data_IF_999829646792
#
_entry.id   IF_999829646792
#
_cell.length_a   1.000
_cell.length_b   1.000
_cell.length_c   1.000
_cell.angle_alpha   90.00
_cell.angle_beta   90.00
_cell.angle_gamma   90.00
#
_symmetry.space_group_name_H-M   'P 1'
#
loop_
_entity.id
_entity.type
_entity.pdbx_description
1 polymer ?
#
# COMPACT_ATOMS: atom_id res chain seq x y z
N UNK A 1 -19.59 -0.94 7.28
CA UNK A 1 -18.77 -1.17 6.19
C UNK A 1 -19.33 -2.65 5.16
N UNK A 2 -19.35 -2.17 3.85
CA UNK A 2 -20.24 -2.32 2.56
C UNK A 2 -19.17 -3.68 1.83
N UNK A 3 -17.99 -3.11 1.92
CA UNK A 3 -16.90 -4.35 1.12
C UNK A 3 -17.02 -5.91 1.82
N UNK A 4 -17.57 -6.35 0.98
CA UNK A 4 -17.90 -8.01 0.72
C UNK A 4 -16.46 -8.68 -0.07
N UNK A 5 -15.75 -8.98 1.46
CA UNK A 5 -14.86 -9.36 1.39
C UNK A 5 -15.12 -11.41 0.94
N UNK A 6 -14.13 -11.76 0.22
CA UNK A 6 -14.53 -13.46 -0.05
C UNK A 6 -12.55 -13.91 0.18
N UNK A 7 -12.48 -15.23 1.37
CA UNK A 7 -11.85 -15.77 1.41
C UNK A 7 -11.05 -16.64 0.12
N UNK A 8 -9.58 -16.40 0.16
CA UNK A 8 -9.14 -17.05 -1.00
C UNK A 8 -8.07 -17.73 -0.72
N UNK A 9 -7.14 -19.03 -1.05
CA UNK A 9 -6.90 -20.08 -1.17
C UNK A 9 -5.25 -19.43 -1.55
N UNK A 10 -4.95 -18.27 -2.53
CA UNK A 10 -3.33 -18.19 -2.91
C UNK A 10 -3.92 -16.70 -3.41
N UNK A 11 -2.48 -16.17 -3.68
CA UNK A 11 -2.49 -14.92 -3.79
C UNK A 11 -2.03 -15.06 -5.59
N UNK A 12 -2.62 -14.98 -6.28
CA UNK A 12 -2.00 -14.75 -7.84
C UNK A 12 -0.86 -14.64 -8.30
N UNK A 13 -0.53 -13.28 -7.89
CA UNK A 13 0.71 -12.62 -8.93
C UNK A 13 1.74 -11.67 -7.01
N UNK A 14 2.67 -13.32 -6.72
CA UNK A 14 3.81 -13.58 -5.84
C UNK A 14 4.64 -12.14 -5.85
N UNK A 15 4.75 -11.50 -7.52
CA UNK A 15 5.52 -10.31 -7.28
C UNK A 15 5.47 -9.35 -7.09
N UNK A 16 3.80 -9.13 -6.82
CA UNK A 16 3.59 -7.72 -6.44
C UNK A 16 3.28 -7.88 -5.04
N UNK A 17 2.71 -8.96 -4.92
CA UNK A 17 2.61 -9.20 -2.93
C UNK A 17 3.56 -10.27 -2.37
N UNK A 18 4.80 -9.28 -2.16
CA UNK A 18 5.46 -9.58 -1.35
C UNK A 18 5.07 -9.85 0.11
N UNK A 19 4.21 -10.86 0.79
CA UNK A 19 4.04 -11.09 1.87
C UNK A 19 4.83 -12.17 2.63
N UNK A 20 5.38 -12.63 3.92
CA UNK A 20 5.89 -13.96 4.35
C UNK A 20 4.59 -13.89 5.39
N UNK A 21 4.65 -15.14 5.90
CA UNK A 21 3.67 -15.67 7.55
C UNK A 21 2.58 -15.14 7.67
N UNK A 22 0.94 -15.43 6.41
CA UNK A 22 -0.12 -15.41 6.62
C UNK A 22 -0.83 -16.48 7.18
N UNK A 23 -1.80 -16.42 7.25
CA UNK A 23 -2.82 -17.50 7.76
C UNK A 23 -4.05 -17.39 7.01
N UNK A 24 -4.73 -16.29 6.32
CA UNK A 24 -5.47 -15.79 5.52
C UNK A 24 -5.50 -14.63 4.87
N UNK A 25 -6.33 -14.64 3.13
CA UNK A 25 -6.26 -13.81 2.46
C UNK A 25 -7.50 -13.53 1.98
N UNK A 26 -8.23 -12.55 2.10
CA UNK A 26 -8.99 -11.45 1.90
C UNK A 26 -9.37 -10.69 0.34
N UNK A 27 -9.99 -10.80 -0.54
CA UNK A 27 -10.31 -10.14 -1.41
C UNK A 27 -11.33 -9.34 -1.68
N UNK A 28 -11.74 -8.01 -2.43
CA UNK A 28 -12.73 -7.54 -2.92
C UNK A 28 -12.68 -6.43 -3.78
N UNK A 29 -13.46 -6.20 -4.86
CA UNK A 29 -13.82 -5.48 -5.79
C UNK A 29 -13.29 -4.37 -5.14
N UNK A 30 -12.98 -3.31 -5.83
CA UNK A 30 -13.25 -1.69 -5.32
C UNK A 30 -14.07 -1.25 -6.09
N UNK A 31 -14.96 -0.28 -5.17
CA UNK A 31 -16.65 0.14 -6.71
C UNK A 31 -15.52 1.25 -7.56
N UNK A 32 -16.22 1.59 -8.35
CA UNK A 32 -16.51 2.62 -9.72
C UNK A 32 -16.56 3.91 -8.76
N UNK A 33 -17.25 4.15 -7.61
CA UNK A 33 -16.64 5.43 -7.00
C UNK A 33 -16.00 5.80 -5.64
N UNK A 34 -15.05 6.46 -6.16
CA UNK A 34 -14.17 6.66 -5.26
C UNK A 34 -14.48 6.95 -3.73
N UNK A 35 -15.23 7.96 -3.50
CA UNK A 35 -15.81 8.23 -2.23
C UNK A 35 -16.17 7.53 -1.01
N UNK A 36 -16.71 6.03 -2.25
CA UNK A 36 -17.21 4.66 -1.48
C UNK A 36 -16.26 3.88 -0.84
N UNK A 37 -14.92 3.94 -1.64
CA UNK A 37 -13.98 2.94 -1.43
C UNK A 37 -13.42 4.25 -0.17
N UNK A 38 -13.16 5.05 -0.56
CA UNK A 38 -11.91 6.24 0.99
C UNK A 38 -13.05 5.78 2.08
N UNK A 39 -14.63 6.19 1.98
CA UNK A 39 -15.48 5.98 3.42
C UNK A 39 -15.05 4.22 4.01
N UNK A 40 -15.39 3.62 3.53
CA UNK A 40 -15.06 1.92 3.35
C UNK A 40 -13.39 1.84 4.16
N UNK A 41 -12.32 1.96 3.79
CA UNK A 41 -11.25 2.25 3.97
C UNK A 41 -11.02 2.59 5.32
N UNK A 42 -11.13 3.86 4.97
CA UNK A 42 -11.12 4.58 6.65
C UNK A 42 -12.25 4.13 7.75
N UNK A 43 -13.24 3.50 7.29
CA UNK A 43 -14.09 2.55 8.39
C UNK A 43 -12.50 1.95 9.32
N UNK A 44 -12.12 0.63 7.93
CA UNK A 44 -11.63 -0.23 8.46
C UNK A 44 -10.01 0.00 8.95
N UNK A 45 -9.50 1.00 8.26
CA UNK A 45 -8.03 1.28 8.70
C UNK A 45 -7.97 2.37 9.97
N UNK A 46 -8.68 3.45 10.40
CA UNK A 46 -9.36 4.59 11.24
C UNK A 46 -8.55 4.43 11.96
N UNK A 47 -8.62 2.72 13.33
CA UNK A 47 -8.43 2.53 14.50
C UNK A 47 -6.79 1.47 14.66
N UNK A 48 -6.49 0.90 13.33
CA UNK A 48 -6.05 0.10 13.35
C UNK A 48 -4.52 0.27 12.45
N UNK A 49 -4.47 0.98 11.58
CA UNK A 49 -3.12 1.09 10.85
C UNK A 49 -2.22 2.14 11.89
N UNK A 50 -1.15 1.02 10.97
CA UNK A 50 0.50 1.41 12.61
C UNK A 50 1.22 1.93 10.60
N UNK A 51 1.15 1.59 9.82
CA UNK A 51 2.30 1.98 8.77
C UNK A 51 1.35 1.90 7.16
N UNK A 52 1.75 3.11 6.44
CA UNK A 52 1.28 3.31 5.36
C UNK A 52 2.27 3.76 4.02
N UNK A 53 2.56 2.89 2.94
CA UNK A 53 3.47 2.82 1.96
C UNK A 53 2.68 3.25 0.46
N UNK A 54 3.05 4.43 0.05
CA UNK A 54 2.47 5.16 -1.22
C UNK A 54 4.12 4.67 -2.49
N UNK A 55 3.53 3.90 -3.54
CA UNK A 55 4.65 4.13 -4.43
C UNK A 55 4.45 5.03 -5.61
N UNK A 56 4.73 6.52 -5.56
CA UNK A 56 4.16 7.60 -6.24
C UNK A 56 5.62 7.44 -7.79
N UNK A 57 4.80 7.85 -8.38
CA UNK A 57 5.45 7.91 -10.12
C UNK A 57 6.52 9.58 -9.74
N UNK A 58 7.54 9.13 -11.05
CA UNK A 58 8.58 10.55 -10.36
C UNK A 58 8.02 11.65 -10.76
N UNK A 59 6.98 12.30 -12.03
CA UNK A 59 6.15 12.88 -12.02
C UNK A 59 5.90 13.90 -11.10
N UNK A 60 4.84 12.87 -9.85
CA UNK A 60 4.14 13.34 -8.62
C UNK A 60 5.05 13.54 -7.75
N UNK A 61 5.98 13.26 -7.56
CA UNK A 61 6.52 13.24 -6.14
C UNK A 61 7.06 14.19 -5.36
N UNK A 62 7.33 16.22 -6.05
CA UNK A 62 6.96 17.18 -5.86
C UNK A 62 5.85 17.71 -5.21
N UNK A 63 4.53 17.19 -6.31
CA UNK A 63 3.45 17.60 -5.85
C UNK A 63 2.87 16.45 -4.56
N UNK A 64 2.96 15.30 -4.56
CA UNK A 64 2.83 14.38 -3.26
C UNK A 64 3.75 15.14 -2.23
N UNK A 65 4.87 15.57 -2.27
CA UNK A 65 6.10 16.34 -1.07
C UNK A 65 5.32 17.46 -0.64
N UNK A 66 4.58 18.28 -1.49
CA UNK A 66 4.17 19.33 -0.77
C UNK A 66 3.18 19.31 -0.77
N UNK A 67 2.21 18.81 -0.21
CA UNK A 67 0.91 18.33 -0.02
C UNK A 67 0.63 17.56 1.59
N UNK A 68 1.85 16.49 1.53
CA UNK A 68 1.94 16.34 2.89
C UNK A 68 3.06 16.77 3.89
N UNK A 69 3.80 17.48 3.27
CA UNK A 69 4.45 18.91 4.33
C UNK A 69 3.19 20.08 4.88
N UNK A 70 2.47 20.34 3.83
CA UNK A 70 1.48 21.41 4.10
C UNK A 70 0.48 20.48 5.51
N UNK A 71 0.61 19.32 5.48
CA UNK A 71 -0.01 18.85 6.43
C UNK A 71 0.95 18.29 8.09
N UNK A 72 1.94 19.09 7.60
CA UNK A 72 3.03 18.57 8.84
C UNK A 72 2.79 17.03 9.09
N UNK A 73 2.44 15.91 8.26
CA UNK A 73 2.37 14.39 8.55
C UNK A 73 4.27 14.01 8.04
N UNK A 74 4.78 13.15 9.50
CA UNK A 74 6.14 12.49 9.19
C UNK A 74 5.88 11.55 8.02
N UNK A 75 6.59 11.39 6.85
CA UNK A 75 7.26 10.29 6.15
C UNK A 75 8.66 10.26 6.43
N UNK A 76 9.22 9.08 5.68
CA UNK A 76 9.96 9.10 4.83
C UNK A 76 10.65 8.70 3.26
N UNK A 77 11.46 9.15 2.71
CA UNK A 77 10.92 8.75 1.46
C UNK A 77 12.34 7.72 0.89
N UNK A 78 11.92 6.80 0.34
CA UNK A 78 13.20 5.78 0.01
C UNK A 78 13.31 5.71 -1.78
N UNK A 79 14.20 6.03 -2.61
CA UNK A 79 14.16 6.53 -4.03
C UNK A 79 15.48 5.59 -4.36
N UNK A 80 14.71 4.77 -5.31
CA UNK A 80 15.45 3.49 -5.52
C UNK A 80 15.73 3.94 -7.47
N UNK A 81 15.41 5.00 -7.56
CA UNK A 81 15.56 5.89 -9.08
C UNK A 81 14.69 5.79 -9.59
N UNK A 82 14.44 5.58 -11.01
CA UNK A 82 13.67 6.44 -12.28
C UNK A 82 12.29 6.17 -12.15
N UNK A 83 11.85 5.27 -11.87
CA UNK A 83 10.37 4.81 -11.35
C UNK A 83 9.84 4.17 -9.65
N UNK A 84 10.70 4.19 -9.50
CA UNK A 84 10.73 3.22 -7.96
C UNK A 84 11.30 3.97 -6.79
N UNK A 85 10.14 5.21 -6.42
CA UNK A 85 10.18 6.22 -5.29
C UNK A 85 8.28 5.41 -3.91
N UNK A 86 9.06 5.68 -2.57
CA UNK A 86 8.16 4.80 -1.76
C UNK A 86 8.03 6.09 -1.16
N UNK A 87 6.75 6.15 -0.54
CA UNK A 87 6.37 7.17 0.69
C UNK A 87 5.95 6.12 2.10
N UNK A 88 6.80 6.83 2.98
CA UNK A 88 6.49 5.88 3.81
C UNK A 88 6.48 6.63 5.21
N UNK A 89 5.14 5.95 5.67
CA UNK A 89 4.61 6.82 6.93
C UNK A 89 4.50 6.00 8.04
N UNK A 90 5.75 5.63 9.09
CA UNK A 90 6.02 5.00 10.08
C UNK A 90 4.74 4.65 11.36
N UNK A 91 3.92 5.78 11.61
CA UNK A 91 3.38 6.47 12.40
C UNK A 91 2.52 7.52 12.03
N UNK A 92 1.09 6.84 11.88
CA UNK A 92 -0.11 7.74 11.69
C UNK A 92 -0.90 8.03 12.56
N UNK A 93 -1.37 9.17 13.16
CA UNK A 93 -2.08 9.55 13.61
C UNK A 93 -3.62 9.29 12.88
N UNK A 94 -4.40 9.05 14.18
CA UNK A 94 -5.63 8.45 13.66
C UNK A 94 -6.86 9.46 13.14
N UNK A 95 -6.25 10.89 13.30
CA UNK A 95 -6.65 12.37 12.26
C UNK A 95 -6.17 12.61 10.74
N UNK A 96 -5.09 11.65 10.80
CA UNK A 96 -4.46 11.67 9.19
C UNK A 96 -4.72 10.40 8.69
N UNK A 97 -5.44 9.59 9.30
CA UNK A 97 -5.92 8.49 8.13
C UNK A 97 -7.08 8.64 7.15
N UNK A 98 -7.93 9.54 7.18
CA UNK A 98 -8.93 9.91 6.01
C UNK A 98 -7.77 10.75 4.81
N UNK A 99 -7.00 11.83 5.73
CA UNK A 99 -6.20 12.33 4.33
C UNK A 99 -5.46 11.39 4.08
N UNK A 100 -5.00 10.72 4.47
CA UNK A 100 -3.55 9.72 3.36
C UNK A 100 -4.02 8.84 2.51
N UNK A 101 -5.27 8.32 2.76
CA UNK A 101 -6.50 7.57 1.68
C UNK A 101 -6.89 8.74 1.06
N UNK A 102 -7.55 9.80 1.40
CA UNK A 102 -7.87 11.23 0.29
C UNK A 102 -6.45 11.13 -0.88
N UNK A 103 -5.62 11.33 0.09
CA UNK A 103 -4.26 12.01 -0.77
C UNK A 103 -4.03 10.50 -2.13
N UNK A 104 -4.21 9.41 -1.70
CA UNK A 104 -4.20 8.38 -2.80
C UNK A 104 -4.95 8.43 -3.48
N UNK A 105 -6.00 8.14 -3.36
CA UNK A 105 -6.75 8.48 -4.51
C UNK A 105 -7.08 9.84 -5.43
N UNK A 106 -6.88 10.81 -5.00
CA UNK A 106 -6.66 12.50 -5.69
C UNK A 106 -5.08 12.52 -6.66
N UNK A 107 -4.11 11.97 -6.25
CA UNK A 107 -2.92 11.63 -6.76
C UNK A 107 -2.77 10.64 -7.83
N UNK A 108 -3.44 11.00 -9.15
CA UNK A 108 -4.30 10.00 -9.99
C UNK A 108 -3.00 9.96 -11.35
N UNK A 109 -2.99 8.86 -12.12
CA UNK A 109 -2.26 8.15 -12.89
C UNK A 109 -0.97 7.59 -12.73
N UNK A 110 -0.33 7.87 -12.04
CA UNK A 110 1.18 7.20 -12.22
C UNK A 110 1.30 6.15 -10.68
N UNK A 111 0.49 6.50 -9.74
CA UNK A 111 0.73 5.54 -8.39
C UNK A 111 -0.03 4.14 -8.76
N UNK A 112 1.31 3.32 -8.46
CA UNK A 112 0.94 1.97 -9.01
C UNK A 112 0.43 0.76 -7.62
N UNK A 113 1.15 1.26 -6.64
CA UNK A 113 0.45 0.37 -5.28
C UNK A 113 0.49 1.10 -4.40
N UNK A 114 -0.13 1.17 -3.24
CA UNK A 114 -0.63 1.62 -2.01
C UNK A 114 -0.34 -0.09 -1.08
N UNK A 115 0.13 0.52 -0.02
CA UNK A 115 0.29 -0.85 1.51
C UNK A 115 -0.37 -0.53 2.59
N UNK A 116 -1.16 -0.92 3.28
CA UNK A 116 -1.43 -0.87 4.58
C UNK A 116 -1.71 -1.34 5.68
N UNK A 117 -0.77 -1.42 6.54
CA UNK A 117 -0.14 -2.17 7.64
C UNK A 117 -0.93 -1.98 8.65
N UNK A 118 -1.51 -2.92 9.32
CA UNK A 118 -2.10 -2.72 10.72
C UNK A 118 -2.29 -4.02 11.21
N UNK A 119 -3.05 -3.95 12.79
CA UNK A 119 -2.80 -4.48 13.69
C UNK A 119 -1.63 -4.28 14.43
N UNK A 120 -1.17 -5.33 14.67
CA UNK A 120 0.40 -5.93 15.56
C UNK A 120 1.72 -4.53 14.46
N UNK A 121 2.38 -4.39 14.61
CA UNK A 121 3.71 -3.64 13.48
C UNK A 121 4.64 -4.84 13.28
N UNK A 122 4.46 -4.55 11.64
CA UNK A 122 5.20 -5.54 11.15
C UNK A 122 6.44 -4.72 10.55
N UNK A 123 7.72 -5.63 10.10
CA UNK A 123 8.85 -5.42 9.51
C UNK A 123 8.40 -5.28 8.03
N UNK A 124 9.26 -4.02 7.30
CA UNK A 124 9.09 -3.80 5.75
C UNK A 124 10.63 -3.82 5.46
N UNK A 125 10.74 -4.78 4.44
CA UNK A 125 11.90 -4.33 3.76
C UNK A 125 12.13 -4.58 2.38
N UNK A 126 12.89 -3.66 1.82
CA UNK A 126 13.01 -3.67 0.24
C UNK A 126 13.95 -4.35 -0.43
N UNK A 127 13.06 -5.10 -1.50
CA UNK A 127 14.32 -6.27 -1.96
C UNK A 127 14.34 -5.84 -3.68
N UNK A 128 15.54 -5.72 -4.51
CA UNK A 128 15.25 -5.84 -5.49
C UNK A 128 14.60 -6.61 -6.49
N UNK A 129 13.97 -6.42 -7.24
CA UNK A 129 13.35 -7.89 -8.16
C UNK A 129 14.84 -7.93 -9.22
N UNK A 130 14.93 -9.16 -9.45
CA UNK A 130 15.91 -9.66 -11.00
C UNK A 130 15.37 -9.45 -11.81
N UNK A 131 15.70 -8.58 -12.84
CA UNK A 131 15.32 -8.36 -14.12
C UNK A 131 16.93 -8.66 -15.29
N UNK A 132 15.98 -8.77 -16.31
CA UNK A 132 17.06 -9.09 -17.60
C UNK A 132 17.49 -7.65 -17.57
N UNK A 133 18.78 -7.70 -18.28
CA UNK A 133 20.11 -6.21 -18.56
C UNK A 133 19.17 -4.99 -19.38
N UNK A 134 18.02 -6.09 -20.55
CA UNK A 134 17.26 -5.01 -21.48
C UNK A 134 16.06 -4.10 -20.83
N UNK A 135 15.43 -4.85 -19.38
CA UNK A 135 14.69 -4.04 -18.55
C UNK A 135 14.88 -3.24 -17.67
N UNK A 136 16.22 -3.71 -17.13
CA UNK A 136 17.06 -2.70 -15.77
C UNK A 136 17.40 -1.35 -17.01
N UNK A 137 17.91 -1.55 -17.78
CA UNK A 137 18.41 -0.43 -18.58
C UNK A 137 17.26 0.48 -19.10
N UNK A 138 15.94 0.06 -19.45
CA UNK A 138 14.98 0.52 -19.65
C UNK A 138 14.39 1.10 -18.87
N UNK A 139 14.01 0.62 -18.05
CA UNK A 139 13.10 1.21 -16.80
C UNK A 139 13.80 1.21 -15.72
N UNK A 140 15.30 0.73 -15.72
CA UNK A 140 16.07 0.63 -14.08
C UNK A 140 15.70 -0.23 -13.35
N UNK A 141 16.36 -0.05 -12.03
CA UNK A 141 16.40 -1.57 -11.36
C UNK A 141 14.49 -1.33 -10.77
N UNK A 142 14.25 -2.01 -10.62
CA UNK A 142 12.74 -2.35 -9.70
C UNK A 142 12.64 -3.33 -8.26
N UNK A 143 12.72 -2.06 -7.15
CA UNK A 143 12.16 -2.60 -6.03
C UNK A 143 10.57 -2.66 -5.99
N UNK A 144 10.74 -3.65 -4.53
CA UNK A 144 9.46 -3.80 -3.87
C UNK A 144 9.44 -3.98 -2.87
N UNK A 145 8.47 -3.36 -1.66
CA UNK A 145 8.35 -3.69 -0.57
C UNK A 145 7.92 -5.25 -0.36
N UNK A 146 8.76 -5.82 0.77
CA UNK A 146 8.56 -7.35 1.15
C UNK A 146 7.90 -7.07 2.67
N UNK A 147 7.02 -7.63 2.90
CA UNK A 147 6.64 -7.60 4.20
C UNK A 147 6.74 -8.59 4.84
N UNK A 148 6.75 -8.88 6.03
CA UNK A 148 6.50 -10.29 7.26
C UNK A 148 5.72 -9.87 8.28
N UNK A 149 4.72 -10.53 8.13
CA UNK A 149 3.68 -10.37 9.61
C UNK A 149 3.97 -10.90 10.19
N UNK A 150 3.26 -10.39 11.60
CA UNK A 150 3.49 -11.33 13.61
C UNK A 150 2.13 -11.60 13.82
N UNK A 151 1.66 -12.24 14.83
CA UNK A 151 0.54 -12.54 15.52
C UNK A 151 -0.62 -11.15 15.16
N UNK A 152 -1.47 -10.86 15.02
CA UNK A 152 -2.41 -10.00 15.42
C UNK A 152 -1.86 -8.84 14.19
N UNK A 153 -1.31 -9.10 13.17
CA UNK A 153 -1.02 -8.43 11.85
C UNK A 153 -1.48 -8.19 10.83
N UNK A 154 -2.19 -7.70 9.80
CA UNK A 154 -2.45 -7.82 8.57
C UNK A 154 -1.60 -6.78 7.63
N UNK A 155 -1.84 -6.70 6.17
CA UNK A 155 -1.95 -5.76 5.41
C UNK A 155 -2.54 -5.68 4.29
N UNK A 156 -2.76 -4.54 3.82
CA UNK A 156 -4.14 -4.09 2.81
C UNK A 156 -3.06 -3.70 1.85
N UNK A 157 -3.52 -4.45 0.44
CA UNK A 157 -2.37 -4.12 -0.88
C UNK A 157 -3.85 -3.61 -1.72
N UNK A 158 -3.90 -2.23 -2.22
CA UNK A 158 -4.43 -1.45 -3.45
C UNK A 158 -3.80 -1.06 -4.72
N UNK A 159 -4.04 -1.81 -5.68
CA UNK A 159 -3.49 -1.42 -6.85
C UNK A 159 -4.37 -0.32 -7.62
N UNK A 160 -4.05 0.62 -8.19
CA UNK A 160 -4.64 1.47 -8.77
C UNK A 160 -5.36 1.10 -10.44
N UNK A 161 -4.53 -0.20 -11.17
CA UNK A 161 -4.97 -0.47 -12.23
C UNK A 161 -6.04 -1.98 -12.12
N UNK A 162 -6.11 -2.67 -10.55
CA UNK A 162 -6.50 -3.40 -10.44
C UNK A 162 -7.86 -3.09 -9.78
N UNK A 163 -9.42 -2.91 -10.18
CA UNK A 163 -10.11 -2.87 -9.08
C UNK A 163 -10.61 -3.50 -8.01
N UNK A 164 -9.43 -3.89 -7.06
CA UNK A 164 -8.69 -4.72 -6.58
C UNK A 164 -8.41 -4.51 -4.87
N UNK A 165 -8.83 -4.55 -3.74
CA UNK A 165 -8.39 -4.69 -2.52
C UNK A 165 -7.93 -6.31 -2.19
N UNK A 166 -6.75 -6.17 -1.25
CA UNK A 166 -6.14 -7.74 -1.10
C UNK A 166 -5.91 -7.56 0.26
N UNK A 167 -6.74 -8.17 0.95
CA UNK A 167 -5.77 -8.06 2.56
C UNK A 167 -5.32 -9.84 3.01
N UNK A 168 -4.17 -9.58 3.33
CA UNK A 168 -3.07 -10.26 3.68
C UNK A 168 -3.35 -10.47 5.14
N UNK A 169 -3.73 -11.18 6.51
CA UNK A 169 -3.41 -11.47 7.90
C UNK A 169 -3.09 -12.68 8.02
N UNK A 170 -2.48 -12.55 9.21
CA UNK A 170 -1.46 -13.76 10.20
C UNK A 170 -2.88 -13.04 11.47
N UNK A 171 -3.56 -13.89 11.76
CA UNK A 171 -4.47 -14.39 12.72
C UNK A 171 -4.85 -12.86 13.37
N UNK A 172 -5.16 -12.09 12.21
CA UNK A 172 -6.41 -11.12 12.47
C UNK A 172 -7.41 -10.76 11.86
N UNK A 173 -8.83 -11.18 12.48
CA UNK A 173 -9.56 -10.67 12.18
C UNK A 173 -10.37 -9.27 11.72
N UNK A 174 -10.99 -9.33 10.22
CA UNK A 174 -10.77 -8.24 9.53
C UNK A 174 -12.22 -7.52 9.32
#
# INVERSE_FOLDING_TARGET
MNFEFKRVQCIEDSNIYRVDNFTDIYETDLNSNDDFNIDNLNLIFQQRIHQFIIHVGKSEVLHFKEEVDSKNIFYKILDFGKNNIFFVFESIRKKEVLYIINLFYSVTIENTLAIICFGEKVHIEFEKIAQNRVIEYVMGKCFVPKITLVPSSACAFIQYDGALLTIVSNNLEI
#
